data_IF_365005389846
#
_entry.id   IF_365005389846
#
_cell.length_a   1.000
_cell.length_b   1.000
_cell.length_c   1.000
_cell.angle_alpha   90.00
_cell.angle_beta   90.00
_cell.angle_gamma   90.00
#
_symmetry.space_group_name_H-M   'P 1'
#
loop_
_entity.id
_entity.type
_entity.pdbx_description
1 polymer ?
#
# COMPACT_ATOMS: atom_id res chain seq x y z
N UNK A 1 13.39 -46.43 -23.12
CA UNK A 1 12.89 -44.58 -23.24
C UNK A 1 12.23 -44.22 -22.46
N UNK A 2 12.88 -43.02 -21.09
CA UNK A 2 11.85 -42.68 -20.35
C UNK A 2 11.35 -41.19 -20.38
N UNK A 3 9.77 -41.32 -19.80
CA UNK A 3 9.33 -40.12 -19.68
C UNK A 3 8.48 -39.33 -20.63
N UNK A 4 7.41 -38.36 -20.26
CA UNK A 4 6.59 -37.79 -18.86
C UNK A 4 5.77 -37.11 -19.48
N UNK A 5 4.63 -37.72 -18.77
CA UNK A 5 3.06 -36.94 -18.91
C UNK A 5 3.02 -35.84 -18.36
N UNK A 6 2.45 -35.33 -19.45
CA UNK A 6 2.27 -33.76 -18.85
C UNK A 6 0.96 -33.51 -17.56
N UNK A 7 1.76 -33.40 -16.65
CA UNK A 7 0.61 -32.87 -15.76
C UNK A 7 0.00 -31.65 -15.36
N UNK A 8 -1.32 -31.67 -15.85
CA UNK A 8 -2.48 -30.38 -15.80
C UNK A 8 -2.55 -29.90 -14.17
N UNK A 9 -1.43 -29.57 -13.45
CA UNK A 9 -1.38 -28.70 -12.12
C UNK A 9 -1.92 -27.41 -11.88
N UNK A 10 -3.67 -27.72 -11.81
CA UNK A 10 -4.14 -26.14 -11.72
C UNK A 10 -3.48 -26.39 -9.82
N UNK A 11 -2.56 -25.65 -9.27
CA UNK A 11 -2.59 -25.68 -8.17
C UNK A 11 -3.86 -24.77 -7.59
N UNK A 12 -4.76 -24.94 -6.58
CA UNK A 12 -5.77 -24.42 -5.39
C UNK A 12 -4.99 -23.95 -4.44
N UNK A 13 -4.39 -22.44 -4.40
CA UNK A 13 -3.74 -21.70 -3.60
C UNK A 13 -4.80 -21.75 -2.83
N UNK A 14 -4.87 -22.75 -1.73
CA UNK A 14 -5.59 -22.63 -0.18
C UNK A 14 -4.75 -21.91 0.59
N UNK A 15 -4.35 -21.02 0.60
CA UNK A 15 -3.17 -20.05 1.69
C UNK A 15 -4.48 -19.33 1.76
N UNK A 16 -4.29 -18.62 3.18
CA UNK A 16 -4.62 -17.75 3.72
C UNK A 16 -4.37 -16.26 2.65
N UNK A 17 -4.85 -15.34 2.03
CA UNK A 17 -4.91 -14.69 1.20
C UNK A 17 -4.29 -13.40 1.97
N UNK A 18 -3.39 -13.06 2.20
CA UNK A 18 -2.84 -11.87 3.52
C UNK A 18 -3.00 -10.88 1.81
N UNK A 19 -3.57 -9.35 2.22
CA UNK A 19 -3.78 -8.47 1.39
C UNK A 19 -2.44 -7.75 0.67
N UNK A 20 -1.03 -8.05 1.96
CA UNK A 20 0.03 -7.55 1.21
C UNK A 20 1.42 -8.87 1.75
N UNK A 21 1.89 -10.03 0.65
CA UNK A 21 2.84 -10.63 1.11
C UNK A 21 4.55 -9.93 0.73
N UNK A 22 5.49 -10.11 1.86
CA UNK A 22 6.89 -9.60 1.61
C UNK A 22 7.64 -10.55 1.16
N UNK A 23 8.69 -10.54 0.38
CA UNK A 23 9.48 -10.81 -0.12
C UNK A 23 10.63 -11.11 1.17
N UNK A 24 11.06 -12.46 1.69
CA UNK A 24 11.36 -12.80 3.31
C UNK A 24 13.18 -11.97 2.97
N UNK A 25 13.90 -11.60 1.26
CA UNK A 25 15.04 -11.08 1.27
C UNK A 25 15.03 -9.71 1.84
N UNK A 26 13.81 -9.43 1.73
CA UNK A 26 14.16 -7.26 1.75
C UNK A 26 13.62 -7.24 3.41
N UNK A 27 14.15 -6.29 3.95
CA UNK A 27 14.11 -6.50 5.19
C UNK A 27 12.38 -5.36 5.22
N UNK A 28 11.24 -5.69 6.53
CA UNK A 28 10.07 -5.48 6.77
C UNK A 28 10.25 -3.75 6.80
N UNK A 29 11.36 -2.98 7.34
CA UNK A 29 11.42 -1.51 6.84
C UNK A 29 11.42 -0.98 5.73
N UNK A 30 11.70 -1.54 5.01
CA UNK A 30 11.68 -1.10 3.77
C UNK A 30 10.50 -1.28 3.24
N UNK A 31 9.92 -2.07 3.37
CA UNK A 31 8.30 -1.76 2.51
C UNK A 31 7.66 -0.44 3.24
N UNK A 32 7.75 -0.38 4.77
CA UNK A 32 7.37 0.67 5.34
C UNK A 32 7.62 1.83 4.82
N UNK A 33 9.22 2.21 5.04
CA UNK A 33 9.81 3.48 4.42
C UNK A 33 9.34 3.66 2.96
N UNK A 34 9.13 2.20 2.46
CA UNK A 34 8.15 3.10 1.09
C UNK A 34 7.04 3.54 0.86
N UNK A 35 6.30 2.68 1.78
CA UNK A 35 4.77 2.84 2.08
C UNK A 35 4.34 4.57 2.47
N UNK A 36 5.37 4.89 3.35
CA UNK A 36 5.65 5.76 3.94
C UNK A 36 6.53 7.46 3.18
N UNK A 37 6.80 7.28 2.03
CA UNK A 37 8.11 8.10 1.05
C UNK A 37 8.90 8.36 2.21
N UNK A 38 9.59 7.66 2.72
CA UNK A 38 10.78 8.06 4.04
C UNK A 38 11.94 7.24 3.31
N UNK A 39 12.98 8.14 3.96
CA UNK A 39 14.62 8.04 3.63
C UNK A 39 14.66 7.91 2.19
N UNK A 40 15.51 6.69 1.77
CA UNK A 40 15.80 6.69 0.08
C UNK A 40 14.48 7.14 -1.22
N UNK A 41 13.18 6.39 -0.07
CA UNK A 41 11.99 6.82 -0.81
C UNK A 41 10.71 8.18 -1.09
N UNK A 42 12.10 9.23 -1.04
CA UNK A 42 11.61 10.06 -1.34
C UNK A 42 10.24 10.29 -2.32
N UNK A 43 9.47 11.37 -2.44
CA UNK A 43 9.02 11.16 -3.89
C UNK A 43 9.63 11.76 -4.76
N UNK A 44 10.17 11.66 -6.29
CA UNK A 44 10.43 11.42 -7.16
C UNK A 44 12.05 11.56 -7.41
N UNK A 45 12.32 10.76 -6.13
CA UNK A 45 13.55 9.87 -5.91
C UNK A 45 13.95 9.24 -7.01
N UNK A 46 15.02 9.09 -8.03
CA UNK A 46 15.41 8.55 -9.31
C UNK A 46 16.01 7.49 -9.27
N UNK A 47 16.11 6.46 -9.53
CA UNK A 47 17.11 5.14 -9.55
C UNK A 47 17.09 4.65 -8.15
N UNK A 48 16.19 4.33 -7.23
CA UNK A 48 16.12 4.06 -6.17
C UNK A 48 16.55 2.22 -5.89
N UNK A 49 17.44 2.25 -5.31
CA UNK A 49 18.37 0.85 -4.72
C UNK A 49 17.20 0.45 -4.35
N UNK A 50 16.79 -0.92 -4.19
CA UNK A 50 16.19 -1.71 -3.46
C UNK A 50 17.33 -2.78 -2.44
N UNK A 51 17.50 -2.93 -1.32
CA UNK A 51 18.76 -3.36 -0.62
C UNK A 51 17.91 -4.83 -0.26
N UNK A 52 18.78 -5.77 0.03
CA UNK A 52 18.70 -7.27 0.27
C UNK A 52 18.74 -7.42 1.70
N UNK A 53 18.40 -8.08 2.34
CA UNK A 53 19.09 -8.29 3.93
C UNK A 53 20.44 -8.66 4.37
N UNK A 54 21.05 -9.22 2.85
CA UNK A 54 22.59 -9.46 3.28
C UNK A 54 23.23 -8.24 2.45
N UNK A 55 22.91 -6.92 1.76
CA UNK A 55 23.09 -5.79 1.61
C UNK A 55 23.49 -5.62 0.19
N UNK A 56 22.96 -6.67 -0.77
CA UNK A 56 23.19 -7.00 -1.99
C UNK A 56 21.74 -5.79 -3.01
N UNK A 57 22.06 -5.27 -3.63
CA UNK A 57 20.69 -4.83 -4.66
C UNK A 57 20.16 -5.41 -5.72
N UNK A 58 19.04 -5.76 -5.01
CA UNK A 58 17.71 -6.73 -5.67
C UNK A 58 16.96 -6.31 -7.16
N UNK A 59 16.95 -4.80 -7.26
CA UNK A 59 16.60 -4.12 -7.94
C UNK A 59 16.55 -2.58 -7.97
N UNK A 60 15.84 -1.76 -9.05
CA UNK A 60 15.63 -0.31 -8.98
C UNK A 60 14.33 0.30 -9.07
N UNK A 61 13.96 0.82 -8.58
CA UNK A 61 12.91 1.79 -8.99
C UNK A 61 12.82 3.03 -9.92
N UNK A 62 12.71 3.38 -10.70
CA UNK A 62 13.40 4.22 -11.77
C UNK A 62 13.14 5.37 -11.44
N UNK A 63 11.91 5.60 -10.82
CA UNK A 63 11.52 6.95 -10.65
C UNK A 63 10.08 6.68 -9.09
N UNK A 64 10.61 7.14 -8.06
CA UNK A 64 9.44 7.20 -6.92
C UNK A 64 8.23 7.81 -6.87
N UNK A 65 7.10 7.58 -6.77
CA UNK A 65 5.66 8.11 -6.71
C UNK A 65 5.62 8.65 -5.11
N UNK A 66 4.71 9.80 -5.18
CA UNK A 66 3.91 10.36 -3.95
C UNK A 66 2.61 9.67 -3.73
N UNK A 67 2.45 9.02 -2.20
CA UNK A 67 1.73 8.42 -1.78
C UNK A 67 0.55 8.85 -0.74
N UNK A 68 0.53 10.86 -0.67
CA UNK A 68 0.34 11.48 0.05
C UNK A 68 -1.22 11.81 -0.16
N UNK A 69 -1.60 11.08 -1.39
CA UNK A 69 -2.99 11.05 -2.09
C UNK A 69 -3.77 10.25 -1.02
N UNK A 70 -3.20 9.35 -0.29
CA UNK A 70 -3.75 7.79 -0.08
C UNK A 70 -4.26 8.30 1.65
N UNK A 71 -5.47 7.95 1.85
CA UNK A 71 -5.88 8.29 3.46
C UNK A 71 -4.92 7.62 4.66
N UNK A 72 -4.80 7.88 5.54
CA UNK A 72 -3.88 7.32 6.72
C UNK A 72 -3.88 6.09 6.85
N UNK A 73 -5.44 5.83 6.54
CA UNK A 73 -5.94 4.08 6.80
C UNK A 73 -5.54 2.87 5.35
N UNK A 74 -5.33 3.74 4.41
CA UNK A 74 -4.66 3.22 3.05
C UNK A 74 -5.57 2.55 2.74
N UNK A 75 -6.72 3.03 2.47
CA UNK A 75 -8.38 2.05 2.32
C UNK A 75 -8.96 3.09 0.99
N UNK A 76 -8.32 4.39 1.19
CA UNK A 76 -8.90 5.18 -0.16
C UNK A 76 -8.01 6.24 -0.64
N UNK A 77 -8.09 6.61 -1.47
CA UNK A 77 -7.09 7.78 -2.66
C UNK A 77 -7.86 9.11 -2.86
N UNK A 78 -7.82 10.18 -2.60
CA UNK A 78 -8.12 11.45 -2.72
C UNK A 78 -7.80 11.33 -4.88
N UNK A 79 -8.98 11.38 -5.30
CA UNK A 79 -8.97 11.64 -6.88
C UNK A 79 -9.37 13.27 -7.29
N UNK A 80 -10.24 13.87 -6.51
CA UNK A 80 -10.57 15.70 -6.16
C UNK A 80 -10.27 16.08 -5.09
N UNK A 81 -10.23 17.34 -4.79
CA UNK A 81 -9.94 18.19 -3.18
C UNK A 81 -10.75 17.57 -2.53
N UNK A 82 -12.07 17.12 -3.13
CA UNK A 82 -13.35 16.71 -2.15
C UNK A 82 -14.14 15.31 -2.39
N UNK A 83 -13.49 14.66 -3.05
CA UNK A 83 -13.08 12.95 -3.27
C UNK A 83 -11.99 12.16 -3.08
N UNK A 84 -12.64 10.89 -2.56
CA UNK A 84 -11.90 9.80 -2.82
C UNK A 84 -12.76 8.89 -3.58
N UNK A 85 -11.39 8.01 -4.20
CA UNK A 85 -11.97 6.80 -4.66
C UNK A 85 -11.31 5.70 -3.84
N UNK A 86 -12.47 4.44 -3.76
CA UNK A 86 -12.35 3.39 -2.63
C UNK A 86 -13.17 2.10 -3.49
N UNK A 87 -12.83 0.73 -3.12
CA UNK A 87 -13.42 -0.43 -3.55
C UNK A 87 -14.83 -0.06 -3.06
N UNK A 88 -15.69 -0.94 -3.69
CA UNK A 88 -17.22 0.02 -3.33
C UNK A 88 -17.77 -1.23 -1.91
N UNK A 89 -17.36 -2.39 -1.88
CA UNK A 89 -17.45 -3.04 -0.26
C UNK A 89 -16.60 -3.02 0.56
N UNK A 90 -16.09 -1.43 0.61
CA UNK A 90 -14.99 -1.25 2.13
C UNK A 90 -16.80 0.06 2.77
N UNK A 91 -16.81 -0.63 4.26
CA UNK A 91 -18.06 0.30 4.42
C UNK A 91 -17.31 1.54 5.77
N UNK A 92 -16.21 1.23 5.93
CA UNK A 92 -15.36 1.79 7.15
C UNK A 92 -15.15 3.57 6.38
N UNK A 93 -15.80 4.25 5.40
CA UNK A 93 -15.24 5.32 4.91
C UNK A 93 -16.04 6.40 5.91
N UNK A 94 -16.59 6.52 6.67
CA UNK A 94 -17.17 7.26 7.24
C UNK A 94 -16.11 9.20 8.08
N UNK A 95 -15.14 8.75 8.41
CA UNK A 95 -13.68 9.59 8.19
C UNK A 95 -12.30 9.02 8.19
N UNK A 96 -12.03 10.12 7.16
CA UNK A 96 -10.81 10.19 6.57
C UNK A 96 -9.83 11.25 7.34
N UNK A 97 -8.52 10.72 7.01
CA UNK A 97 -7.38 11.64 7.48
C UNK A 97 -6.04 12.00 6.02
N UNK A 98 -5.57 12.37 6.06
CA UNK A 98 -4.50 12.34 5.09
C UNK A 98 -2.93 12.73 5.73
N UNK A 99 -3.06 13.16 7.22
CA UNK A 99 -1.47 14.04 7.92
C UNK A 99 -1.34 12.97 8.70
N UNK A 100 -1.84 12.11 9.33
CA UNK A 100 -2.04 11.30 10.85
C UNK A 100 -0.28 10.89 10.84
N UNK A 101 0.14 10.43 9.91
CA UNK A 101 1.41 9.48 9.80
C UNK A 101 2.59 10.47 9.56
N UNK A 102 2.55 12.03 9.53
CA UNK A 102 3.32 13.33 9.88
C UNK A 102 3.07 13.52 11.23
N UNK A 103 1.88 14.12 11.64
CA UNK A 103 1.75 14.67 12.96
C UNK A 103 0.99 13.97 13.59
N UNK A 104 0.25 12.88 13.71
CA UNK A 104 -0.35 11.78 14.40
C UNK A 104 -1.49 11.96 14.01
N UNK A 105 -2.44 11.45 14.17
CA UNK A 105 -4.27 11.10 13.56
C UNK A 105 -4.63 12.03 14.70
N UNK A 106 -4.13 12.15 16.25
CA UNK A 106 -5.13 13.01 17.17
C UNK A 106 -4.95 14.61 16.56
N UNK A 107 -4.10 15.02 16.01
CA UNK A 107 -3.61 16.43 15.28
C UNK A 107 -3.78 16.45 13.98
N UNK A 108 -4.54 15.50 13.16
CA UNK A 108 -5.24 15.15 11.68
C UNK A 108 -6.31 16.24 11.76
N UNK A 109 -6.83 16.54 10.66
CA UNK A 109 -8.26 17.29 10.03
C UNK A 109 -8.89 15.58 9.60
N UNK A 110 -9.62 15.70 10.56
CA UNK A 110 -10.62 14.66 9.82
C UNK A 110 -11.61 15.37 9.15
N UNK A 111 -12.21 14.63 8.27
CA UNK A 111 -12.68 14.26 7.02
C UNK A 111 -13.33 13.26 6.64
N UNK A 112 -15.12 14.48 6.90
CA UNK A 112 -16.01 13.12 7.13
C UNK A 112 -17.21 12.82 5.90
N UNK A 113 -17.60 11.59 6.04
CA UNK A 113 -18.02 11.35 4.49
C UNK A 113 -19.30 12.22 4.65
N UNK A 114 -19.76 12.63 3.47
CA UNK A 114 -21.41 12.97 2.88
C UNK A 114 -22.29 12.14 2.13
N UNK A 115 -21.44 11.65 1.43
CA UNK A 115 -22.35 10.81 0.28
C UNK A 115 -21.13 9.74 -0.42
N UNK A 116 -21.63 8.46 -1.40
CA UNK A 116 -20.87 7.34 -1.44
C UNK A 116 -22.15 7.50 -2.65
N UNK A 117 -21.35 7.52 -3.97
CA UNK A 117 -21.40 7.14 -5.43
C UNK A 117 -20.87 5.64 -5.36
N UNK A 118 -21.67 4.64 -6.15
CA UNK A 118 -20.93 3.00 -6.10
C UNK A 118 -21.21 2.78 -7.39
N UNK A 119 -20.15 2.09 -8.31
CA UNK A 119 -20.29 1.63 -9.54
C UNK A 119 -21.02 0.18 -9.60
N UNK A 120 -21.45 0.00 -10.49
CA UNK A 120 -21.83 -1.81 -10.65
C UNK A 120 -21.25 -2.40 -10.41
N UNK A 121 -19.71 -1.89 -10.74
CA UNK A 121 -18.69 -3.03 -10.23
C UNK A 121 -18.55 -2.23 -8.94
N UNK A 122 -16.85 -3.36 -8.49
CA UNK A 122 -16.69 -3.02 -7.09
C UNK A 122 -15.64 -1.77 -6.89
N UNK A 123 -16.21 -0.72 -7.08
CA UNK A 123 -15.49 0.61 -7.17
C UNK A 123 -16.71 1.86 -6.45
N UNK A 124 -15.95 2.57 -5.57
CA UNK A 124 -16.98 3.81 -5.02
C UNK A 124 -16.36 5.13 -4.97
N UNK A 125 -17.15 6.70 -5.16
CA UNK A 125 -16.28 7.78 -4.76
C UNK A 125 -17.23 7.91 -3.76
N UNK A 126 -16.71 8.50 -2.61
CA UNK A 126 -16.73 9.22 -1.17
C UNK A 126 -16.78 10.62 -1.46
N UNK A 127 -17.92 11.53 -1.47
CA UNK A 127 -17.71 13.07 -1.18
C UNK A 127 -17.64 13.04 0.43
N UNK A 128 -16.31 14.23 0.76
CA UNK A 128 -15.97 14.58 2.07
C UNK A 128 -16.59 15.67 2.13
N UNK A 129 -17.17 15.75 3.32
CA UNK A 129 -17.63 17.49 4.07
C UNK A 129 -16.54 18.49 4.03
N UNK A 130 -15.14 18.55 3.86
CA UNK A 130 -14.27 19.52 3.38
C UNK A 130 -13.57 19.41 1.76
N UNK A 131 -12.61 20.28 1.87
CA UNK A 131 -12.08 20.02 0.86
C UNK A 131 -10.81 19.78 1.86
N UNK A 132 -9.74 18.98 0.83
CA UNK A 132 -8.41 18.03 1.72
C UNK A 132 -7.39 19.22 1.42
N UNK A 133 -6.16 19.58 2.22
CA UNK A 133 -5.24 21.03 2.09
C UNK A 133 -4.13 20.11 2.21
N UNK A 134 -4.30 19.03 2.81
CA UNK A 134 -2.47 18.60 3.19
C UNK A 134 -2.09 17.91 2.10
N UNK A 135 -2.80 17.19 0.98
CA UNK A 135 -2.34 16.70 -0.17
C UNK A 135 -2.81 17.26 -1.63
N UNK A 136 -2.48 16.70 -2.53
CA UNK A 136 -2.83 16.88 -3.72
C UNK A 136 -4.00 15.62 -4.10
N UNK A 137 -4.66 16.11 -5.03
CA UNK A 137 -5.41 14.70 -5.34
C UNK A 137 -4.13 13.99 -6.97
N UNK A 138 -4.40 12.76 -6.54
CA UNK A 138 -3.48 12.05 -7.52
C UNK A 138 -4.29 11.81 -8.83
N UNK A 139 -3.64 11.83 -9.92
CA UNK A 139 -4.17 12.41 -11.69
C UNK A 139 -4.61 10.89 -12.02
N UNK A 140 -6.29 10.82 -12.66
CA UNK A 140 -6.91 9.55 -13.09
C UNK A 140 -5.95 9.58 -14.49
N UNK A 141 -5.54 7.66 -14.38
CA UNK A 141 -5.09 7.88 -15.79
C UNK A 141 -5.95 7.32 -16.93
N UNK A 142 -6.20 8.01 -18.05
CA UNK A 142 -7.16 8.13 -18.93
C UNK A 142 -6.57 7.43 -20.51
N UNK A 143 -4.80 7.74 -20.73
CA UNK A 143 -3.96 7.35 -21.49
C UNK A 143 -4.09 5.99 -21.72
N UNK A 144 -4.91 5.64 -22.79
CA UNK A 144 -5.10 4.07 -23.90
C UNK A 144 -4.11 3.25 -23.90
N UNK A 145 -2.96 4.66 -24.50
CA UNK A 145 -1.57 3.59 -25.07
C UNK A 145 -0.91 2.63 -23.53
N UNK A 146 -0.88 3.82 -22.94
CA UNK A 146 -0.05 3.24 -21.56
C UNK A 146 -0.80 2.66 -20.35
N UNK A 147 -2.20 2.31 -21.19
CA UNK A 147 -3.17 1.24 -20.07
C UNK A 147 -2.98 -0.27 -21.19
N UNK A 148 -2.16 0.19 -22.31
CA UNK A 148 -2.51 -1.49 -23.07
C UNK A 148 -0.97 -1.65 -22.70
N UNK A 149 0.48 -0.64 -22.52
CA UNK A 149 1.68 -0.93 -22.01
C UNK A 149 1.40 -1.71 -20.60
N UNK A 150 0.91 -0.92 -19.51
CA UNK A 150 0.54 -1.99 -18.21
C UNK A 150 -0.04 -2.66 -18.41
N UNK A 151 -0.84 -3.19 -19.16
CA UNK A 151 -1.54 -4.60 -19.45
C UNK A 151 -0.59 -5.75 -20.11
N UNK A 152 0.18 -5.57 -20.23
CA UNK A 152 1.13 -5.94 -21.35
C UNK A 152 2.81 -6.29 -20.53
N UNK A 153 2.81 -5.65 -19.13
CA UNK A 153 4.05 -5.42 -18.48
C UNK A 153 4.85 -4.73 -18.34
N UNK A 154 4.64 -3.99 -19.47
CA UNK A 154 5.97 -3.08 -20.12
C UNK A 154 5.61 -1.71 -19.09
N UNK A 155 5.07 -1.77 -17.94
CA UNK A 155 5.77 -0.66 -16.43
C UNK A 155 5.13 -1.08 -15.57
N UNK A 156 5.81 0.01 -14.74
CA UNK A 156 5.69 -0.48 -13.24
C UNK A 156 4.94 0.44 -12.35
N UNK A 157 3.68 -1.02 -11.44
CA UNK A 157 2.93 0.16 -10.94
C UNK A 157 3.37 0.25 -9.67
N UNK A 158 3.48 1.00 -8.90
CA UNK A 158 3.38 1.26 -6.88
C UNK A 158 2.15 0.86 -6.72
N UNK A 159 1.76 0.37 -5.68
CA UNK A 159 0.36 0.31 -4.44
C UNK A 159 1.48 0.45 -3.12
N UNK A 160 0.22 1.08 -2.18
CA UNK A 160 0.28 1.23 -0.81
C UNK A 160 -1.12 0.35 -0.73
N UNK A 161 -0.62 -0.07 0.81
CA UNK A 161 -1.99 -0.27 1.58
C UNK A 161 -1.81 -0.98 2.95
N UNK A 162 -2.54 -0.88 4.28
CA UNK A 162 -2.95 -1.66 5.31
C UNK A 162 -3.55 -2.71 5.63
N UNK A 163 -3.93 -3.35 4.93
CA UNK A 163 -4.59 -4.85 5.02
C UNK A 163 -3.89 -5.77 5.85
N UNK A 164 -3.68 -6.73 6.06
CA UNK A 164 -3.21 -7.85 6.67
C UNK A 164 -1.79 -8.37 6.18
N UNK A 165 -0.68 -8.12 6.68
CA UNK A 165 0.68 -8.38 5.72
C UNK A 165 1.02 -9.69 6.53
N UNK A 166 1.85 -10.60 5.52
CA UNK A 166 3.02 -11.33 5.92
C UNK A 166 3.85 -11.57 5.28
N UNK A 167 4.70 -12.10 5.90
CA UNK A 167 6.52 -12.29 5.12
C UNK A 167 6.11 -14.05 4.27
N UNK A 168 6.30 -14.20 3.31
CA UNK A 168 6.58 -15.47 2.76
C UNK A 168 8.00 -16.11 3.61
N UNK A 169 8.17 -17.02 3.81
CA UNK A 169 9.04 -18.42 4.46
C UNK A 169 9.01 -19.06 3.92
N UNK A 170 9.03 -19.96 2.59
CA UNK A 170 8.48 -20.57 1.78
C UNK A 170 7.63 -21.02 0.97
N UNK A 171 7.76 -21.90 0.15
CA UNK A 171 6.34 -22.60 -0.77
C UNK A 171 5.17 -22.67 -0.31
N UNK A 172 4.05 -21.71 -0.21
CA UNK A 172 2.62 -21.95 0.59
C UNK A 172 2.73 -21.44 2.14
N UNK A 173 3.89 -21.00 2.38
CA UNK A 173 4.40 -21.08 3.74
C UNK A 173 4.52 -19.05 4.02
N UNK A 174 3.71 -18.48 5.22
CA UNK A 174 3.72 -17.08 5.62
C UNK A 174 3.75 -16.88 6.80
N UNK A 175 4.38 -16.50 7.35
CA UNK A 175 4.74 -15.47 8.84
C UNK A 175 3.19 -14.11 8.48
N UNK A 176 2.44 -14.39 9.65
CA UNK A 176 1.68 -13.06 9.83
C UNK A 176 2.05 -11.96 10.85
N UNK A 177 2.17 -11.50 10.43
CA UNK A 177 2.67 -9.75 10.92
C UNK A 177 1.30 -8.95 11.51
N UNK A 178 0.16 -9.23 10.90
CA UNK A 178 -0.81 -8.44 11.54
C UNK A 178 -1.12 -6.89 10.40
N UNK A 179 -2.05 -6.38 11.00
CA UNK A 179 -2.52 -5.19 10.14
C UNK A 179 -1.43 -4.07 10.45
N UNK A 180 -1.64 -3.07 9.18
CA UNK A 180 -0.67 -1.60 9.72
C UNK A 180 0.65 -1.70 9.72
N UNK A 181 1.08 -2.66 9.79
CA UNK A 181 2.62 -2.68 9.69
C UNK A 181 3.65 -1.90 8.96
N UNK A 182 3.02 -1.42 7.69
CA UNK A 182 3.67 -0.90 6.73
C UNK A 182 3.16 0.80 6.60
N UNK A 183 2.45 1.49 7.69
CA UNK A 183 1.85 2.31 7.69
C UNK A 183 2.02 3.38 9.11
N UNK A 184 1.83 2.46 10.03
CA UNK A 184 1.70 2.60 11.33
C UNK A 184 2.75 2.43 12.80
N UNK A 185 3.11 4.06 13.58
CA UNK A 185 4.31 3.88 14.06
C UNK A 185 3.20 4.15 15.71
N UNK A 186 3.85 2.56 15.67
CA UNK A 186 3.46 2.22 17.59
C UNK A 186 4.42 3.34 18.29
N UNK A 187 3.71 4.31 19.39
CA UNK A 187 4.95 4.75 20.14
C UNK A 187 6.00 2.87 20.88
N UNK A 188 6.72 3.23 20.64
CA UNK A 188 7.73 2.36 21.22
C UNK A 188 7.84 3.59 23.01
N UNK A 189 6.82 2.82 23.48
CA UNK A 189 7.06 2.90 25.07
C UNK A 189 8.26 1.97 25.41
N UNK A 190 9.12 2.34 25.61
CA UNK A 190 10.55 1.96 26.38
C UNK A 190 9.90 1.55 27.85
N UNK A 191 9.83 0.70 27.99
CA UNK A 191 9.98 -0.35 29.35
C UNK A 191 10.95 0.17 29.87
N UNK A 192 10.87 0.88 30.56
CA UNK A 192 12.12 1.30 31.58
C UNK A 192 12.11 -0.31 32.90
N UNK A 193 13.17 -0.91 32.58
CA UNK A 193 13.55 -1.40 33.38
C UNK A 193 13.94 -0.57 34.59
N UNK A 194 13.21 -1.30 35.36
CA UNK A 194 13.25 -1.16 37.01
C UNK A 194 14.14 -1.99 37.55
N UNK A 195 15.26 -2.05 37.45
CA UNK A 195 16.50 -2.43 38.55
C UNK A 195 15.83 -1.55 39.86
N UNK A 196 15.14 -2.99 40.66
CA UNK A 196 15.61 -2.84 42.33
C UNK A 196 14.71 -4.38 42.33
#
# INVERSE_FOLDING_TARGET
MQSLIASSGLVAISSNAHAGIMKPEIPVVTYRDFAENRGQFAADALNVPIYGKDGSILGYIPRMMSFDSVNDGAFASLVDPQFTASAGHVGYTDNMTFSGRFIGNANSTVYGRIADQFSSTDFKLTRLNKIVTETEAVSIMTDTEIMQKLAKGEGLVLRVGAGGTAIATGYGQQDYLGYGHVRRHHPIHRRRHGCQ
#
